data_IF_719040731524
#
_entry.id   IF_719040731524
#
_cell.length_a   1.000
_cell.length_b   1.000
_cell.length_c   1.000
_cell.angle_alpha   90.00
_cell.angle_beta   90.00
_cell.angle_gamma   90.00
#
_symmetry.space_group_name_H-M   'P 1'
#
loop_
_entity.id
_entity.type
_entity.pdbx_description
1 polymer ?
#
# COMPACT_ATOMS: atom_id res chain seq x y z
N UNK A 1 13.66 70.21 -36.32
CA UNK A 1 13.29 69.62 -36.77
C UNK A 1 14.65 68.28 -35.92
N UNK A 2 14.07 67.94 -34.52
CA UNK A 2 15.39 67.28 -33.72
C UNK A 2 14.35 65.69 -33.37
N UNK A 3 15.14 64.70 -34.00
CA UNK A 3 14.32 62.85 -33.74
C UNK A 3 14.72 62.97 -32.08
N UNK A 4 14.10 61.78 -31.46
CA UNK A 4 14.48 61.87 -29.62
C UNK A 4 15.04 60.05 -30.06
N UNK A 5 16.12 59.82 -29.63
CA UNK A 5 16.64 58.47 -29.66
C UNK A 5 15.60 57.76 -28.34
N UNK A 6 15.56 57.19 -28.88
CA UNK A 6 14.53 55.77 -28.26
C UNK A 6 15.58 54.54 -27.75
N UNK A 7 16.24 54.73 -26.20
CA UNK A 7 16.71 54.06 -25.59
C UNK A 7 16.27 52.81 -25.35
N UNK A 8 16.90 51.64 -25.51
CA UNK A 8 16.43 49.82 -25.33
C UNK A 8 17.18 49.37 -24.43
N UNK A 9 16.35 49.33 -23.14
CA UNK A 9 16.52 48.92 -21.96
C UNK A 9 16.42 47.39 -22.01
N UNK A 10 17.08 46.43 -22.38
CA UNK A 10 17.41 44.96 -22.06
C UNK A 10 17.54 44.76 -20.64
N UNK A 11 16.50 44.43 -20.07
CA UNK A 11 16.05 43.67 -18.81
C UNK A 11 16.70 42.20 -19.20
N UNK A 12 18.12 41.58 -18.87
CA UNK A 12 18.26 40.29 -18.49
C UNK A 12 17.91 40.01 -16.93
N UNK A 13 16.44 39.06 -17.71
CA UNK A 13 15.81 38.16 -16.77
C UNK A 13 16.63 37.14 -16.39
N UNK A 14 17.54 37.44 -15.12
CA UNK A 14 18.03 35.92 -14.63
C UNK A 14 17.27 35.15 -14.42
N UNK A 15 16.92 33.84 -14.81
CA UNK A 15 16.36 32.61 -14.32
C UNK A 15 17.10 32.37 -13.12
N UNK A 16 16.51 32.12 -12.06
CA UNK A 16 16.94 32.01 -11.27
C UNK A 16 16.48 30.14 -11.09
N UNK A 17 17.44 29.33 -11.23
CA UNK A 17 16.75 28.08 -10.92
C UNK A 17 16.39 27.67 -9.89
N UNK A 18 15.21 26.84 -9.66
CA UNK A 18 14.57 26.32 -8.24
C UNK A 18 15.92 25.89 -7.37
N UNK A 19 15.48 26.48 -6.62
CA UNK A 19 15.95 25.70 -5.36
C UNK A 19 16.40 24.14 -5.60
N UNK A 20 17.55 23.38 -6.09
CA UNK A 20 17.59 22.32 -6.10
C UNK A 20 17.51 21.80 -4.43
N UNK A 21 16.55 20.75 -4.40
CA UNK A 21 16.34 19.98 -2.64
C UNK A 21 17.51 19.34 -2.38
N UNK A 22 18.37 19.53 -1.73
CA UNK A 22 19.45 19.19 -0.85
C UNK A 22 19.10 17.76 -0.50
N UNK A 23 19.34 17.07 -1.59
CA UNK A 23 18.96 15.42 -1.25
C UNK A 23 20.26 15.69 -0.43
N UNK A 24 20.06 14.32 0.66
CA UNK A 24 21.20 13.38 1.55
C UNK A 24 22.47 13.25 0.42
N UNK A 25 23.93 13.59 1.44
CA UNK A 25 25.06 13.27 0.61
C UNK A 25 25.06 11.48 1.02
N UNK A 26 24.20 10.45 -0.21
CA UNK A 26 24.65 9.10 0.18
C UNK A 26 26.33 8.59 0.16
N UNK A 27 26.79 8.20 0.81
CA UNK A 27 28.11 7.48 0.57
C UNK A 27 28.26 6.70 -0.47
N UNK A 28 29.59 7.26 -1.29
CA UNK A 28 29.72 6.75 -2.44
C UNK A 28 29.82 4.79 -2.67
N UNK A 29 30.35 4.54 -1.85
CA UNK A 29 31.01 3.35 -1.68
C UNK A 29 29.41 2.60 -1.44
N UNK A 30 28.45 2.48 -0.53
CA UNK A 30 27.07 2.00 -0.43
C UNK A 30 26.50 2.16 -1.86
N UNK A 31 26.52 3.65 -2.21
CA UNK A 31 25.88 3.10 -3.65
C UNK A 31 26.67 2.25 -4.75
N UNK A 32 28.14 2.35 -4.50
CA UNK A 32 28.44 1.34 -5.74
C UNK A 32 28.20 -0.18 -5.60
N UNK A 33 28.21 -0.73 -4.31
CA UNK A 33 27.94 -2.02 -3.42
C UNK A 33 26.49 -2.29 -4.04
N UNK A 34 25.83 -1.24 -3.55
CA UNK A 34 24.03 -1.20 -4.15
C UNK A 34 23.85 -2.06 -5.62
N UNK A 35 24.93 -0.89 -6.09
CA UNK A 35 24.56 -1.12 -7.95
C UNK A 35 24.72 -2.23 -8.43
N UNK A 36 26.13 -3.45 -7.64
CA UNK A 36 26.89 -3.96 -7.90
C UNK A 36 26.30 -5.60 -7.67
N UNK A 37 25.57 -5.26 -6.50
CA UNK A 37 24.31 -6.26 -6.02
C UNK A 37 23.32 -6.23 -7.04
N UNK A 38 22.50 -4.96 -7.28
CA UNK A 38 21.52 -5.31 -8.04
C UNK A 38 21.43 -6.04 -9.25
N UNK A 39 22.90 -5.54 -10.28
CA UNK A 39 23.57 -6.08 -11.60
C UNK A 39 23.64 -7.40 -11.55
N UNK A 40 23.92 -7.87 -10.39
CA UNK A 40 24.31 -9.61 -10.62
C UNK A 40 22.85 -10.35 -9.99
N UNK A 41 22.10 -9.87 -9.77
CA UNK A 41 20.72 -10.33 -8.68
C UNK A 41 19.62 -9.76 -9.19
N UNK A 42 19.43 -9.40 -10.29
CA UNK A 42 18.49 -8.53 -11.35
C UNK A 42 17.54 -9.31 -11.25
N UNK A 43 16.36 -9.25 -10.77
CA UNK A 43 14.75 -9.71 -10.78
C UNK A 43 14.07 -8.43 -11.46
N UNK A 44 12.97 -8.93 -12.21
CA UNK A 44 11.40 -7.89 -12.34
C UNK A 44 11.09 -7.99 -11.20
N UNK A 45 10.04 -7.00 -10.44
CA UNK A 45 9.11 -7.11 -9.36
C UNK A 45 8.62 -8.08 -9.53
N UNK A 46 7.71 -8.66 -10.77
CA UNK A 46 6.90 -10.05 -10.56
C UNK A 46 7.89 -11.29 -10.53
N UNK A 47 8.94 -11.27 -11.35
CA UNK A 47 9.81 -12.63 -11.04
C UNK A 47 10.08 -12.75 -9.71
N UNK A 48 10.40 -11.59 -8.93
CA UNK A 48 11.12 -11.54 -7.66
C UNK A 48 9.84 -12.16 -6.97
N UNK A 49 8.94 -11.67 -7.12
CA UNK A 49 7.82 -12.16 -6.03
C UNK A 49 7.13 -13.46 -6.30
N UNK A 50 7.13 -13.75 -7.76
CA UNK A 50 6.99 -15.10 -7.88
C UNK A 50 7.64 -16.32 -7.10
N UNK A 51 9.06 -16.08 -7.49
CA UNK A 51 10.12 -16.52 -7.05
C UNK A 51 10.23 -16.92 -5.28
N UNK A 52 9.48 -16.31 -4.40
CA UNK A 52 9.59 -16.43 -3.21
C UNK A 52 8.35 -17.40 -2.63
N UNK A 53 7.46 -18.18 -3.54
CA UNK A 53 6.77 -18.73 -3.28
C UNK A 53 7.39 -20.08 -3.06
N UNK A 54 8.53 -20.06 -3.41
CA UNK A 54 9.44 -21.76 -3.59
C UNK A 54 9.51 -21.49 -2.26
N UNK A 55 9.65 -20.85 -1.18
CA UNK A 55 10.40 -21.22 -0.27
C UNK A 55 9.76 -20.93 0.95
N UNK A 56 8.58 -19.91 1.07
CA UNK A 56 7.26 -19.17 1.15
C UNK A 56 5.92 -19.67 0.95
N UNK A 57 5.03 -19.91 2.39
CA UNK A 57 3.50 -19.97 2.16
C UNK A 57 2.57 -18.66 1.78
N UNK A 58 3.03 -18.00 2.97
CA UNK A 58 2.58 -16.32 2.76
C UNK A 58 3.28 -15.33 2.41
N UNK A 59 3.07 -14.99 1.35
CA UNK A 59 4.37 -13.64 0.71
C UNK A 59 3.12 -12.11 1.14
N UNK A 60 3.02 -11.33 2.30
CA UNK A 60 2.57 -10.15 2.49
C UNK A 60 3.58 -9.24 1.40
N UNK A 61 2.25 -8.48 0.60
CA UNK A 61 2.90 -7.49 -0.14
C UNK A 61 2.18 -6.16 0.32
N UNK A 62 2.87 -5.44 1.07
CA UNK A 62 2.24 -4.45 1.78
C UNK A 62 2.41 -2.84 0.90
N UNK A 63 1.52 -2.10 0.27
CA UNK A 63 1.82 -0.92 0.02
C UNK A 63 1.27 0.45 1.33
N UNK A 64 2.05 1.56 -0.33
CA UNK A 64 1.08 2.60 0.65
C UNK A 64 -0.11 3.11 -0.43
N UNK A 65 -1.36 3.33 0.54
CA UNK A 65 -2.59 2.76 -0.36
C UNK A 65 -2.06 4.16 -1.50
N UNK A 66 -3.18 4.33 -2.16
CA UNK A 66 -3.51 4.64 -3.65
C UNK A 66 -2.63 5.30 -4.47
N UNK A 67 -1.50 4.09 -4.94
CA UNK A 67 -0.54 4.62 -5.77
C UNK A 67 -1.22 3.39 -6.83
N UNK A 68 -1.20 4.33 -7.91
CA UNK A 68 -1.83 3.43 -8.50
C UNK A 68 -1.01 2.56 -9.18
N UNK A 69 0.49 2.47 -9.91
CA UNK A 69 1.26 1.37 -10.38
C UNK A 69 1.29 0.46 -9.44
N UNK A 70 1.22 -0.11 -8.20
CA UNK A 70 0.91 -0.61 -7.10
C UNK A 70 0.27 -1.32 -7.28
N UNK A 71 -1.12 -1.12 -7.47
CA UNK A 71 -2.30 -1.70 -7.66
C UNK A 71 -2.18 -2.52 -9.09
N UNK A 72 -1.90 -1.92 -9.99
CA UNK A 72 -1.74 -2.54 -11.27
C UNK A 72 -0.45 -3.67 -11.25
N UNK A 73 0.54 -3.17 -10.65
CA UNK A 73 1.18 -4.63 -10.67
C UNK A 73 0.46 -6.08 -9.91
N UNK A 74 -0.12 -5.53 -9.09
CA UNK A 74 -1.40 -6.78 -8.44
C UNK A 74 -2.33 -7.44 -9.29
N UNK A 75 -2.85 -6.57 -9.86
CA UNK A 75 -3.47 -6.80 -11.51
C UNK A 75 -2.91 -8.03 -12.32
N UNK A 76 -1.86 -7.20 -12.80
CA UNK A 76 -0.58 -7.62 -13.78
C UNK A 76 0.23 -9.31 -13.14
N UNK A 77 -0.08 -9.47 -11.74
CA UNK A 77 0.84 -10.65 -11.12
C UNK A 77 -0.05 -11.78 -11.37
N UNK A 78 -1.31 -11.65 -11.30
CA UNK A 78 -2.57 -12.77 -10.90
C UNK A 78 -2.36 -13.97 -11.89
N UNK A 79 -2.11 -13.62 -13.21
CA UNK A 79 -2.16 -14.94 -14.03
C UNK A 79 -0.32 -15.72 -13.71
N UNK A 80 0.61 -14.78 -13.18
CA UNK A 80 1.69 -15.33 -12.90
C UNK A 80 1.62 -16.18 -11.82
N UNK A 81 0.93 -15.95 -10.79
CA UNK A 81 0.60 -16.10 -9.52
C UNK A 81 0.20 -17.98 -9.68
N UNK A 82 -1.17 -17.78 -10.54
CA UNK A 82 -1.77 -18.75 -10.86
C UNK A 82 -0.95 -19.99 -11.72
N UNK A 83 0.47 -19.62 -12.62
CA UNK A 83 0.99 -20.13 -13.19
C UNK A 83 1.88 -20.79 -12.44
N UNK A 84 2.43 -20.41 -11.28
CA UNK A 84 3.17 -20.59 -10.26
C UNK A 84 2.44 -21.72 -9.05
N UNK A 85 1.03 -22.14 -9.56
CA UNK A 85 0.85 -22.58 -8.49
C UNK A 85 -0.05 -22.09 -7.53
N UNK A 86 -0.22 -20.91 -7.46
CA UNK A 86 -0.37 -20.07 -6.27
C UNK A 86 -1.62 -19.42 -7.04
N UNK A 87 -3.00 -19.67 -6.50
CA UNK A 87 -4.09 -20.02 -6.50
C UNK A 87 -4.99 -18.96 -5.79
N UNK A 88 -4.58 -18.08 -4.69
CA UNK A 88 -5.46 -17.24 -3.95
C UNK A 88 -4.29 -15.81 -3.69
N UNK A 89 -5.43 -14.86 -3.90
CA UNK A 89 -4.51 -13.72 -3.59
C UNK A 89 -5.79 -12.92 -2.39
N UNK A 90 -5.03 -13.17 -1.17
CA UNK A 90 -6.12 -12.55 0.18
C UNK A 90 -5.76 -10.51 0.32
N UNK A 91 -7.05 -10.32 0.38
CA UNK A 91 -7.04 -8.42 0.41
C UNK A 91 -7.43 -8.10 1.37
N UNK A 92 -7.33 -7.18 2.62
CA UNK A 92 -8.14 -6.14 3.00
C UNK A 92 -9.45 -5.62 1.94
N UNK A 93 -9.43 -5.39 0.54
CA UNK A 93 -10.03 -4.34 -0.23
C UNK A 93 -11.16 -5.17 -0.63
N UNK A 94 -11.27 -6.08 0.17
CA UNK A 94 -12.72 -7.11 0.14
C UNK A 94 -13.20 -7.59 1.89
N UNK A 95 -13.83 -7.67 2.10
CA UNK A 95 -14.57 -8.39 3.70
C UNK A 95 -14.99 -9.86 3.62
N UNK A 96 -14.88 -10.53 4.49
CA UNK A 96 -14.91 -11.38 4.13
C UNK A 96 -16.64 -12.35 4.35
N UNK A 97 -17.36 -11.19 5.01
CA UNK A 97 -18.62 -11.39 4.81
C UNK A 97 -19.18 -11.02 3.55
N UNK A 98 -18.55 -10.27 2.67
CA UNK A 98 -18.88 -10.44 1.52
C UNK A 98 -18.32 -11.58 0.31
N UNK A 99 -17.47 -12.51 0.58
CA UNK A 99 -16.82 -13.77 0.20
C UNK A 99 -18.19 -14.14 -1.20
N UNK A 100 -19.10 -14.53 -0.40
CA UNK A 100 -20.41 -14.83 -1.74
C UNK A 100 -20.76 -14.47 -3.04
N UNK A 101 -20.59 -12.97 -2.72
CA UNK A 101 -20.17 -12.24 -3.46
C UNK A 101 -19.05 -11.99 -4.63
N UNK A 102 -18.26 -11.90 -3.69
CA UNK A 102 -16.74 -12.49 -4.54
C UNK A 102 -16.76 -13.73 -5.94
N UNK A 103 -16.86 -14.74 -4.85
CA UNK A 103 -17.17 -16.09 -5.73
C UNK A 103 -18.25 -16.01 -6.62
N UNK A 104 -19.38 -15.27 -6.53
CA UNK A 104 -20.16 -15.22 -7.51
C UNK A 104 -19.57 -13.92 -9.00
N UNK A 105 -19.24 -13.14 -8.08
CA UNK A 105 -18.48 -12.03 -9.06
C UNK A 105 -17.42 -12.65 -10.20
N UNK A 106 -16.42 -13.61 -9.54
CA UNK A 106 -15.54 -14.43 -10.34
C UNK A 106 -15.71 -15.27 -11.16
N UNK A 107 -16.83 -15.94 -10.85
CA UNK A 107 -17.10 -17.07 -11.31
C UNK A 107 -18.57 -17.14 -12.59
N UNK A 108 -18.97 -15.63 -12.38
CA UNK A 108 -19.83 -15.00 -13.59
C UNK A 108 -19.62 -15.28 -14.74
N UNK A 109 -20.40 -15.35 -15.72
CA UNK A 109 -20.23 -15.97 -16.93
C UNK A 109 -19.95 -14.50 -17.97
N UNK A 110 -20.28 -13.15 -17.17
CA UNK A 110 -19.82 -11.91 -17.72
C UNK A 110 -19.04 -11.09 -16.55
N UNK A 111 -18.42 -10.16 -16.77
CA UNK A 111 -17.80 -9.42 -15.38
C UNK A 111 -19.37 -8.27 -15.15
N UNK A 112 -19.75 -8.38 -13.87
CA UNK A 112 -20.20 -7.36 -13.22
C UNK A 112 -19.87 -6.08 -12.99
N UNK A 113 -19.06 -5.05 -13.22
CA UNK A 113 -18.60 -3.85 -12.82
C UNK A 113 -19.47 -3.29 -11.59
N UNK A 114 -20.48 -3.18 -11.68
CA UNK A 114 -21.74 -2.83 -10.80
C UNK A 114 -21.57 -3.78 -9.14
N UNK A 115 -20.98 -4.82 -9.22
CA UNK A 115 -21.18 -5.72 -8.40
C UNK A 115 -19.77 -5.57 -7.61
N UNK A 116 -18.81 -5.27 -8.33
CA UNK A 116 -17.57 -5.53 -7.97
C UNK A 116 -17.13 -4.21 -7.17
N UNK A 117 -18.20 -2.42 -7.95
CA UNK A 117 -18.12 -1.60 -6.74
C UNK A 117 -18.77 -1.97 -6.36
N UNK A 118 -19.94 -2.67 -5.90
CA UNK A 118 -20.43 -2.75 -4.13
C UNK A 118 -19.49 -3.86 -3.47
N UNK A 119 -18.56 -4.34 -3.56
CA UNK A 119 -18.23 -5.54 -2.96
C UNK A 119 -17.00 -4.17 -2.34
N UNK A 120 -16.21 -3.29 -2.98
CA UNK A 120 -15.33 -2.09 -2.87
C UNK A 120 -15.93 -1.11 -2.00
N UNK A 121 -17.26 -0.86 -2.20
CA UNK A 121 -17.99 0.27 -1.08
C UNK A 121 -18.32 -0.22 0.36
N UNK A 122 -18.57 -1.67 0.08
CA UNK A 122 -18.89 -2.47 1.09
C UNK A 122 -17.72 -2.47 2.46
N UNK A 123 -16.57 -2.77 1.66
CA UNK A 123 -15.00 -2.63 2.38
C UNK A 123 -14.86 -1.48 2.98
N UNK A 124 -14.91 -0.06 2.21
CA UNK A 124 -14.75 1.55 2.87
C UNK A 124 -15.57 2.41 1.56
N UNK A 125 -16.50 3.00 2.69
CA UNK A 125 -16.86 4.04 1.52
C UNK A 125 -16.66 4.85 0.59
N UNK A 126 -15.31 5.12 1.21
CA UNK A 126 -14.52 6.07 0.49
C UNK A 126 -13.28 5.22 -0.49
N UNK A 127 -13.40 4.33 -0.54
CA UNK A 127 -12.17 3.37 -1.39
C UNK A 127 -13.34 3.09 -3.12
N UNK A 128 -13.49 4.49 -3.40
CA UNK A 128 -14.17 4.38 -4.77
C UNK A 128 -13.26 4.50 -5.91
N UNK A 129 -11.87 3.83 -6.23
CA UNK A 129 -11.21 4.27 -7.22
C UNK A 129 -10.75 2.46 -8.07
N UNK A 130 -11.11 3.07 -9.23
CA UNK A 130 -10.92 1.94 -10.31
C UNK A 130 -9.78 0.79 -10.20
N UNK A 131 -8.58 1.11 -9.95
CA UNK A 131 -7.30 -0.08 -9.92
C UNK A 131 -7.92 -0.97 -9.35
N UNK A 132 -8.57 -0.63 -7.94
CA UNK A 132 -8.65 -2.07 -7.05
C UNK A 132 -10.01 -1.91 -7.25
N UNK A 133 -10.61 -1.72 -8.17
CA UNK A 133 -11.94 -2.83 -8.86
C UNK A 133 -11.44 -3.59 -10.07
N UNK A 134 -10.57 -3.55 -10.60
CA UNK A 134 -9.99 -4.02 -11.68
C UNK A 134 -9.36 -5.25 -11.13
N UNK A 135 -8.58 -5.04 -9.71
CA UNK A 135 -7.94 -6.45 -9.76
C UNK A 135 -9.01 -7.74 -9.41
N UNK A 136 -10.13 -7.21 -8.97
CA UNK A 136 -11.54 -8.53 -9.66
C UNK A 136 -11.75 -8.65 -11.06
N UNK A 137 -12.02 -7.90 -12.09
CA UNK A 137 -11.53 -8.15 -13.10
C UNK A 137 -10.57 -8.80 -14.09
N UNK A 138 -9.04 -8.77 -13.24
CA UNK A 138 -7.84 -9.31 -13.61
C UNK A 138 -8.27 -10.74 -13.30
N UNK A 139 -8.48 -11.07 -12.33
CA UNK A 139 -9.10 -12.73 -11.58
C UNK A 139 -10.12 -13.16 -12.09
N UNK A 140 -11.54 -12.24 -12.66
CA UNK A 140 -12.35 -12.87 -13.87
C UNK A 140 -11.93 -13.17 -14.85
N UNK A 141 -11.11 -12.40 -15.42
CA UNK A 141 -10.45 -12.49 -16.99
C UNK A 141 -9.78 -14.05 -16.74
N UNK A 142 -9.01 -13.85 -16.05
CA UNK A 142 -8.24 -15.36 -15.61
C UNK A 142 -9.48 -16.01 -15.93
N UNK A 143 -9.87 -16.50 -14.75
CA UNK A 143 -11.14 -17.91 -14.55
C UNK A 143 -11.95 -18.03 -15.91
N UNK A 144 -12.21 -17.04 -16.72
CA UNK A 144 -13.22 -17.11 -17.42
C UNK A 144 -12.41 -17.52 -18.86
N UNK A 145 -11.30 -17.38 -19.17
CA UNK A 145 -10.12 -17.62 -19.83
C UNK A 145 -10.00 -19.31 -19.61
N UNK A 146 -10.02 -19.74 -18.56
CA UNK A 146 -9.58 -21.12 -18.19
C UNK A 146 -10.80 -22.61 -18.46
N UNK A 147 -10.31 -23.35 -19.03
CA UNK A 147 -11.15 -24.85 -19.42
C UNK A 147 -11.74 -24.61 -17.88
N UNK A 148 -13.11 -25.39 -17.95
CA UNK A 148 -14.15 -25.62 -16.68
C UNK A 148 -13.31 -26.81 -15.78
N UNK A 149 -12.95 -27.31 -16.44
CA UNK A 149 -11.87 -28.50 -15.33
C UNK A 149 -10.92 -28.12 -14.67
N UNK A 150 -10.36 -26.70 -15.03
CA UNK A 150 -9.24 -26.54 -14.22
C UNK A 150 -9.63 -25.43 -12.81
N UNK A 151 -8.83 -25.89 -11.62
CA UNK A 151 -9.12 -25.27 -10.61
C UNK A 151 -9.36 -23.83 -11.13
N UNK A 152 -10.45 -22.71 -10.60
CA UNK A 152 -10.57 -21.22 -10.82
C UNK A 152 -9.34 -20.53 -9.22
N UNK A 153 -8.79 -19.55 -9.98
CA UNK A 153 -8.27 -18.70 -9.02
C UNK A 153 -9.19 -17.87 -7.98
N UNK A 154 -8.51 -17.40 -6.73
CA UNK A 154 -9.88 -17.23 -5.66
C UNK A 154 -9.20 -15.42 -5.62
N UNK A 155 -9.97 -14.62 -5.06
CA UNK A 155 -9.98 -13.89 -4.24
C UNK A 155 -10.57 -13.97 -3.33
N UNK A 156 -9.88 -13.73 -1.72
CA UNK A 156 -10.24 -13.50 -0.50
C UNK A 156 -10.57 -12.25 -0.23
N UNK A 157 -11.44 -11.83 0.69
CA UNK A 157 -11.60 -11.21 1.78
C UNK A 157 -11.27 -11.67 2.92
N UNK A 158 -10.12 -10.64 3.19
CA UNK A 158 -9.45 -10.60 4.39
C UNK A 158 -10.42 -9.61 5.82
N UNK A 159 -10.80 -8.52 5.13
CA UNK A 159 -11.20 -7.42 6.04
C UNK A 159 -12.96 -7.83 6.44
N UNK A 160 -13.09 -7.25 7.34
CA UNK A 160 -14.38 -7.29 8.51
C UNK A 160 -15.08 -6.25 8.34
N UNK A 161 -16.41 -6.03 8.88
CA UNK A 161 -16.90 -5.00 8.90
C UNK A 161 -17.36 -4.10 10.23
N UNK A 162 -16.37 -3.31 10.23
CA UNK A 162 -16.37 -2.30 11.54
C UNK A 162 -18.18 -1.76 11.61
N UNK A 163 -18.69 -0.99 12.59
CA UNK A 163 -19.71 -0.97 12.99
C UNK A 163 -19.62 0.69 13.52
N UNK A 164 -19.40 1.54 12.12
CA UNK A 164 -18.78 2.87 12.52
C UNK A 164 -20.37 3.93 12.64
N UNK A 165 -21.34 2.63 13.04
CA UNK A 165 -22.80 3.56 12.67
C UNK A 165 -23.38 4.42 14.61
N UNK A 166 -22.16 3.89 15.43
CA UNK A 166 -21.67 3.95 16.67
C UNK A 166 -21.38 5.22 16.90
N UNK A 167 -20.25 5.66 16.08
CA UNK A 167 -19.51 6.61 16.04
C UNK A 167 -20.59 8.30 15.58
N UNK A 168 -21.02 9.00 16.42
CA UNK A 168 -21.69 10.38 16.47
C UNK A 168 -20.58 11.96 16.11
N UNK A 169 -19.80 11.84 16.79
CA UNK A 169 -19.28 12.87 16.64
C UNK A 169 -17.90 12.77 17.07
N UNK A 170 -16.76 13.88 16.60
CA UNK A 170 -15.70 13.70 16.70
C UNK A 170 -15.03 13.58 18.11
N UNK A 171 -15.14 13.15 19.03
CA UNK A 171 -14.27 13.16 20.36
C UNK A 171 -15.20 11.48 20.12
N UNK A 172 -15.74 10.66 20.08
CA UNK A 172 -16.06 9.19 20.09
C UNK A 172 -14.55 8.67 19.28
N UNK A 173 -14.38 9.42 17.96
CA UNK A 173 -13.06 8.76 17.52
C UNK A 173 -11.66 9.34 18.23
N UNK A 174 -11.10 7.65 18.44
CA UNK A 174 -10.07 7.63 18.84
C UNK A 174 -9.63 8.14 20.70
N UNK A 175 -10.70 8.36 20.89
CA UNK A 175 -11.02 9.35 22.48
C UNK A 175 -11.49 8.37 23.62
N UNK A 176 -12.55 7.66 23.33
CA UNK A 176 -13.72 6.96 24.01
C UNK A 176 -13.41 5.20 23.60
N UNK A 177 -12.57 4.60 24.22
CA UNK A 177 -12.45 2.78 24.42
C UNK A 177 -13.50 2.55 24.25
N UNK A 178 -14.42 2.72 25.21
CA UNK A 178 -15.67 1.73 24.78
C UNK A 178 -16.24 2.15 23.61
N UNK A 179 -16.81 3.28 23.13
CA UNK A 179 -17.29 3.35 21.58
C UNK A 179 -16.11 2.59 20.55
N UNK A 180 -15.00 2.97 21.07
CA UNK A 180 -13.89 2.19 19.52
C UNK A 180 -14.06 0.42 19.78
N UNK A 181 -14.54 -0.23 20.68
CA UNK A 181 -14.56 -1.49 21.48
C UNK A 181 -15.75 -1.89 20.84
N UNK A 182 -16.93 -0.77 20.57
CA UNK A 182 -17.78 -1.22 19.60
C UNK A 182 -17.89 -1.46 18.39
N UNK A 183 -17.26 -0.59 17.90
CA UNK A 183 -17.30 0.00 16.23
C UNK A 183 -15.96 -1.43 16.13
N UNK A 184 -14.77 -1.69 16.71
CA UNK A 184 -14.48 -3.11 16.02
C UNK A 184 -14.97 -4.59 16.53
N UNK A 185 -15.98 -4.77 17.38
CA UNK A 185 -16.66 -6.10 17.58
C UNK A 185 -16.92 -6.77 16.51
N UNK A 186 -15.84 -7.76 17.15
CA UNK A 186 -15.73 -8.84 15.71
C UNK A 186 -15.19 -8.63 15.09
N UNK A 187 -14.58 -7.47 14.66
CA UNK A 187 -13.68 -7.28 13.94
C UNK A 187 -12.10 -7.15 14.28
N UNK A 188 -10.81 -7.67 14.19
CA UNK A 188 -9.55 -7.43 14.63
C UNK A 188 -8.99 -7.99 13.28
N UNK A 189 -7.42 -7.40 13.74
CA UNK A 189 -6.24 -7.83 12.88
C UNK A 189 -6.24 -9.42 13.31
N UNK A 190 -6.65 -9.70 14.42
CA UNK A 190 -6.59 -11.86 14.48
C UNK A 190 -7.48 -12.44 13.74
N UNK A 191 -8.39 -11.78 13.40
CA UNK A 191 -9.51 -12.18 12.57
C UNK A 191 -9.30 -12.39 11.12
N UNK A 192 -8.62 -11.33 10.48
CA UNK A 192 -7.89 -11.52 9.65
C UNK A 192 -7.01 -12.22 9.23
N UNK A 193 -5.65 -12.36 10.13
CA UNK A 193 -4.87 -13.95 10.11
C UNK A 193 -5.61 -14.72 10.02
N UNK A 194 -6.71 -15.18 10.91
CA UNK A 194 -7.59 -16.27 11.11
C UNK A 194 -7.78 -16.38 9.64
N UNK A 195 -8.44 -16.36 8.63
CA UNK A 195 -8.57 -16.08 7.81
C UNK A 195 -7.77 -16.50 6.91
N UNK A 196 -6.83 -15.99 6.77
CA UNK A 196 -5.57 -16.86 6.24
C UNK A 196 -5.28 -18.22 6.34
N UNK A 197 -5.08 -17.67 8.16
CA UNK A 197 -4.42 -19.63 8.62
C UNK A 197 -5.58 -20.48 8.13
N UNK A 198 -6.72 -20.43 8.28
CA UNK A 198 -8.01 -20.92 7.97
C UNK A 198 -8.26 -21.60 6.71
N UNK A 199 -7.86 -20.76 5.40
CA UNK A 199 -8.71 -20.55 4.00
C UNK A 199 -7.43 -21.36 3.28
N UNK A 200 -6.07 -20.67 3.54
CA UNK A 200 -4.81 -21.14 2.71
C UNK A 200 -3.85 -21.91 3.66
N UNK A 201 -3.74 -21.54 5.44
CA UNK A 201 -2.58 -22.50 5.75
C UNK A 201 -3.03 -23.94 5.96
N UNK A 202 -3.99 -23.95 6.78
CA UNK A 202 -4.75 -25.32 7.11
C UNK A 202 -4.88 -25.97 5.89
N UNK A 203 -4.90 -25.77 4.59
CA UNK A 203 -5.08 -26.56 3.43
C UNK A 203 -4.03 -26.45 3.01
N UNK A 204 -2.53 -26.52 3.49
CA UNK A 204 -1.74 -26.72 2.13
C UNK A 204 -1.18 -25.92 1.32
N UNK A 205 -1.75 -24.68 1.12
CA UNK A 205 -1.69 -23.25 -0.47
C UNK A 205 -1.28 -22.41 0.71
N UNK A 206 -0.80 -22.14 -0.76
CA UNK A 206 -0.10 -20.59 -0.97
C UNK A 206 -1.04 -19.32 -1.12
N UNK A 207 -0.51 -18.16 -0.71
CA UNK A 207 -1.27 -17.14 -1.06
C UNK A 207 -0.29 -15.47 -1.56
N UNK A 208 -0.82 -14.89 -1.84
CA UNK A 208 -0.32 -13.41 -2.19
C UNK A 208 -1.02 -12.65 -0.89
N UNK A 209 -1.22 -12.01 -0.18
CA UNK A 209 -1.39 -11.04 0.49
C UNK A 209 -1.10 -9.88 0.08
N UNK A 210 -2.18 -8.98 -0.60
CA UNK A 210 -2.18 -7.94 -0.68
C UNK A 210 -2.96 -6.70 0.86
N UNK A 211 -2.17 -5.86 1.03
CA UNK A 211 -2.57 -5.27 1.65
C UNK A 211 -2.14 -3.79 2.20
N UNK A 212 -2.44 -2.64 2.85
CA UNK A 212 -1.49 -1.87 3.23
C UNK A 212 -0.35 -2.40 4.22
N UNK A 213 0.68 -1.34 4.25
CA UNK A 213 2.01 -2.09 4.82
C UNK A 213 1.71 -2.35 5.91
N UNK A 214 1.13 -1.45 7.04
CA UNK A 214 1.01 -1.91 8.29
C UNK A 214 0.17 -3.11 8.96
N UNK A 215 -0.44 -3.62 7.84
CA UNK A 215 -1.20 -4.75 8.72
C UNK A 215 -0.33 -6.47 7.63
N UNK A 216 0.72 -5.66 6.56
CA UNK A 216 1.58 -6.99 6.18
C UNK A 216 2.93 -7.29 6.61
N UNK A 217 3.05 -6.52 7.94
CA UNK A 217 4.54 -7.00 8.78
C UNK A 217 4.39 -7.79 9.58
N UNK A 218 5.23 -8.72 9.22
CA UNK A 218 5.36 -10.27 9.91
C UNK A 218 6.25 -9.83 11.06
N UNK A 219 7.63 -10.19 10.98
CA UNK A 219 8.30 -9.77 12.14
C UNK A 219 8.68 -8.14 12.99
N UNK A 220 8.42 -7.56 12.12
CA UNK A 220 8.71 -6.12 12.53
C UNK A 220 7.14 -5.48 13.36
N UNK A 221 7.36 -5.14 14.42
CA UNK A 221 6.50 -4.27 14.99
C UNK A 221 6.74 -3.10 14.78
N UNK A 222 5.13 -2.40 14.21
CA UNK A 222 5.20 -1.03 14.68
C UNK A 222 5.43 0.02 15.58
N UNK A 223 6.09 0.82 16.14
CA UNK A 223 6.18 1.60 16.95
C UNK A 223 5.21 2.63 17.45
N UNK A 224 4.71 2.97 18.00
CA UNK A 224 3.88 3.87 18.63
C UNK A 224 4.41 5.00 19.24
N UNK A 225 4.82 6.31 18.75
CA UNK A 225 5.76 7.32 18.86
C UNK A 225 4.66 8.70 19.34
N UNK A 226 5.36 9.29 20.40
CA UNK A 226 4.26 10.25 21.00
C UNK A 226 4.60 11.86 19.99
N UNK A 227 4.07 12.30 19.26
CA UNK A 227 4.65 13.82 18.82
C UNK A 227 4.76 14.79 20.07
N UNK A 228 3.90 14.60 20.44
CA UNK A 228 3.81 15.60 22.36
C UNK A 228 5.30 15.25 22.84
N UNK A 229 5.91 14.19 23.25
CA UNK A 229 6.56 13.80 23.92
C UNK A 229 7.67 13.96 22.92
N UNK A 230 8.04 13.73 21.98
CA UNK A 230 8.75 13.60 21.51
C UNK A 230 9.70 12.30 21.68
N UNK A 231 8.82 11.01 21.43
CA UNK A 231 9.62 9.88 22.44
C UNK A 231 8.77 8.37 22.02
N UNK A 232 9.61 7.71 21.95
CA UNK A 232 8.85 6.49 21.82
C UNK A 232 8.15 5.72 22.84
N UNK A 233 6.79 5.18 22.96
CA UNK A 233 5.93 5.25 24.03
C UNK A 233 5.69 3.54 24.25
N UNK A 234 5.71 2.42 23.04
CA UNK A 234 5.87 1.32 23.43
C UNK A 234 5.47 0.69 21.78
N UNK A 235 5.85 -0.59 21.52
CA UNK A 235 5.28 -1.17 20.13
C UNK A 235 3.86 -1.35 19.70
N UNK A 236 3.22 -1.06 18.77
CA UNK A 236 1.87 -1.08 18.52
C UNK A 236 1.07 -2.39 18.90
N UNK A 237 0.49 -2.34 18.36
CA UNK A 237 -0.76 -3.63 18.60
C UNK A 237 -0.31 -4.67 17.64
N UNK A 238 -0.67 -5.59 17.52
CA UNK A 238 0.04 -7.08 16.92
C UNK A 238 -1.14 -6.78 15.34
N UNK A 239 0.04 -6.73 14.56
CA UNK A 239 -0.96 -6.68 13.18
C UNK A 239 -1.65 -7.92 12.29
N UNK A 240 -2.62 -7.96 11.24
CA UNK A 240 -2.56 -9.45 10.66
C UNK A 240 -1.20 -10.24 10.35
N UNK A 241 -0.35 -9.63 9.52
CA UNK A 241 1.07 -10.30 9.48
C UNK A 241 1.20 -10.74 10.60
N UNK A 242 1.87 -10.07 11.64
CA UNK A 242 2.82 -10.77 13.25
C UNK A 242 1.82 -11.75 13.24
N UNK A 243 -0.03 -11.87 13.32
CA UNK A 243 -0.69 -12.89 14.07
C UNK A 243 -0.09 -14.43 13.03
N UNK A 244 0.13 -14.45 11.50
CA UNK A 244 -0.04 -15.33 10.77
C UNK A 244 1.92 -15.79 11.08
N UNK A 245 2.59 -14.81 11.07
CA UNK A 245 4.33 -15.29 11.18
C UNK A 245 4.36 -16.16 12.81
N UNK A 246 3.33 -15.12 13.81
CA UNK A 246 3.32 -15.94 14.71
C UNK A 246 3.04 -17.85 14.81
N UNK A 247 2.40 -17.72 13.97
CA UNK A 247 1.59 -19.53 13.48
C UNK A 247 2.47 -19.85 12.94
N UNK A 248 3.38 -19.92 11.76
CA UNK A 248 3.86 -20.21 10.64
C UNK A 248 5.20 -20.05 10.66
N UNK A 249 5.98 -18.73 11.63
CA UNK A 249 7.20 -18.41 11.38
C UNK A 249 7.78 -17.97 10.00
N UNK A 250 9.40 -18.11 9.59
CA UNK A 250 9.26 -17.75 8.17
C UNK A 250 8.84 -18.11 6.82
N UNK A 251 7.56 -19.25 7.16
CA UNK A 251 6.64 -19.62 5.86
C UNK A 251 5.90 -17.99 5.27
N UNK A 252 5.67 -17.24 6.03
CA UNK A 252 5.35 -15.93 6.26
C UNK A 252 6.39 -14.65 5.90
N UNK A 253 6.52 -13.57 4.97
CA UNK A 253 7.31 -12.91 4.80
C UNK A 253 6.30 -11.66 4.03
N UNK A 254 7.37 -10.16 4.74
CA UNK A 254 7.12 -9.23 4.06
C UNK A 254 7.49 -8.65 3.11
N UNK A 255 6.65 -8.33 1.72
CA UNK A 255 7.78 -7.92 1.02
C UNK A 255 7.46 -5.93 0.95
N UNK A 256 7.92 -5.38 1.08
CA UNK A 256 7.41 -3.83 0.89
C UNK A 256 7.73 -3.56 -0.33
N UNK A 257 6.08 -2.53 -1.11
CA UNK A 257 6.03 -1.94 -2.23
C UNK A 257 7.04 -0.49 -1.93
N UNK A 258 7.88 0.21 -2.55
CA UNK A 258 8.59 1.43 -2.55
C UNK A 258 7.52 2.26 -2.89
N UNK A 259 7.78 3.16 -1.83
CA UNK A 259 7.07 4.39 -1.25
C UNK A 259 7.93 5.52 -0.07
N UNK A 260 6.91 6.59 0.41
CA UNK A 260 7.65 7.14 1.32
C UNK A 260 7.03 6.41 2.98
N UNK A 261 8.37 7.28 3.87
CA UNK A 261 7.96 6.73 5.24
C UNK A 261 7.64 7.91 5.77
N UNK A 262 7.35 7.84 7.36
CA UNK A 262 6.61 8.83 8.21
C UNK A 262 7.89 8.86 8.83
N UNK A 263 7.84 10.49 9.11
CA UNK A 263 9.21 11.59 9.52
C UNK A 263 9.75 11.13 11.17
N UNK A 264 10.57 10.76 11.24
CA UNK A 264 11.00 10.53 12.69
C UNK A 264 10.58 11.93 13.84
N UNK A 265 9.81 13.05 13.38
CA UNK A 265 9.60 13.39 14.23
C UNK A 265 7.76 13.91 14.50
N UNK A 266 7.29 12.30 13.98
CA UNK A 266 6.06 12.53 13.77
C UNK A 266 4.85 12.00 12.58
N UNK A 267 4.23 11.64 12.79
CA UNK A 267 3.08 11.12 11.51
C UNK A 267 2.47 12.19 10.70
N UNK A 268 2.11 13.30 11.71
CA UNK A 268 1.42 14.59 10.90
C UNK A 268 2.97 15.62 10.28
N UNK A 269 3.96 14.74 10.16
CA UNK A 269 5.15 16.04 9.88
C UNK A 269 5.27 15.48 8.33
N UNK A 270 6.23 16.43 7.38
CA UNK A 270 5.88 15.75 6.15
C UNK A 270 6.91 14.71 5.60
N UNK A 271 6.57 13.77 5.05
CA UNK A 271 7.27 12.24 5.02
C UNK A 271 8.59 12.27 3.97
N UNK A 272 9.26 10.98 4.58
CA UNK A 272 10.75 11.40 4.29
C UNK A 272 10.91 10.25 3.38
N UNK A 273 11.88 10.06 2.53
CA UNK A 273 12.48 9.31 2.00
C UNK A 273 12.57 7.85 2.22
N UNK A 274 12.39 6.10 1.47
CA UNK A 274 12.36 5.36 2.24
C UNK A 274 13.73 4.82 2.64
N UNK A 275 14.23 4.69 3.67
CA UNK A 275 15.58 3.92 3.99
C UNK A 275 17.00 5.39 3.33
N UNK A 276 16.53 6.33 3.72
CA UNK A 276 17.14 7.72 4.12
C UNK A 276 17.40 7.91 2.55
N UNK A 277 16.62 7.47 1.69
CA UNK A 277 16.89 7.77 0.10
C UNK A 277 17.82 6.79 -0.65
N UNK A 278 18.76 5.99 0.21
CA UNK A 278 19.81 5.44 -0.64
C UNK A 278 18.99 4.63 -1.65
N UNK A 279 17.73 3.86 -1.75
CA UNK A 279 17.38 3.61 -2.78
C UNK A 279 17.03 3.92 -3.99
N UNK A 280 16.48 5.17 -3.91
CA UNK A 280 15.90 6.18 -5.19
C UNK A 280 17.34 6.59 -5.55
N UNK A 281 17.96 6.55 -5.05
CA UNK A 281 20.10 7.06 -5.57
C UNK A 281 20.14 6.23 -6.27
N UNK A 282 20.63 4.85 -5.46
CA UNK A 282 20.85 3.61 -6.50
C UNK A 282 20.06 3.64 -7.71
N UNK A 283 18.40 3.66 -7.77
CA UNK A 283 17.69 3.40 -9.30
C UNK A 283 18.01 4.77 -9.66
N UNK A 284 18.24 5.99 -9.80
CA UNK A 284 18.62 7.31 -10.47
C UNK A 284 19.78 6.59 -11.56
N UNK A 285 20.55 5.80 -10.36
CA UNK A 285 21.97 5.73 -11.37
C UNK A 285 22.83 4.35 -12.31
N UNK A 286 21.87 3.71 -11.49
CA UNK A 286 21.69 2.03 -12.26
C UNK A 286 20.85 2.44 -13.71
N UNK A 287 21.58 1.15 -14.50
CA UNK A 287 21.25 1.12 -16.14
C UNK A 287 19.46 0.99 -16.31
N UNK A 288 19.04 1.93 -17.08
CA UNK A 288 17.53 2.45 -16.98
C UNK A 288 16.60 0.69 -16.78
N UNK A 289 17.32 -0.41 -17.95
CA UNK A 289 16.71 -1.71 -18.01
C UNK A 289 16.22 -2.64 -16.53
N UNK A 290 17.44 -1.63 -15.66
CA UNK A 290 17.39 -2.35 -13.99
C UNK A 290 16.69 -1.70 -13.21
N UNK A 291 16.50 -0.59 -13.23
CA UNK A 291 15.36 -0.01 -12.39
C UNK A 291 14.00 0.06 -11.70
N UNK A 292 13.67 -1.08 -12.48
CA UNK A 292 12.27 -1.57 -11.89
C UNK A 292 12.48 -3.31 -11.40
N UNK A 293 12.32 -3.26 -10.55
CA UNK A 293 13.44 -4.06 -9.20
C UNK A 293 12.76 -4.68 -8.58
N UNK A 294 12.79 -6.32 -8.11
CA UNK A 294 12.78 -6.55 -6.42
C UNK A 294 13.83 -7.46 -6.20
N UNK A 295 13.96 -7.26 -4.83
CA UNK A 295 15.14 -7.78 -4.27
C UNK A 295 14.96 -7.69 -2.89
N UNK A 296 15.60 -9.15 -2.23
CA UNK A 296 15.99 -9.43 -0.86
C UNK A 296 16.73 -8.48 -0.03
N UNK A 297 16.16 -8.24 1.33
CA UNK A 297 16.85 -6.96 2.27
C UNK A 297 17.79 -8.23 2.97
N UNK A 298 17.43 -9.38 3.79
CA UNK A 298 17.77 -9.99 4.65
C UNK A 298 19.73 -10.69 3.80
N UNK A 299 20.61 -10.84 4.44
CA UNK A 299 21.63 -11.12 4.03
C UNK A 299 22.49 -10.42 2.68
N UNK A 300 21.63 -8.91 2.62
CA UNK A 300 22.33 -8.45 1.67
C UNK A 300 22.68 -6.81 1.38
N UNK A 301 23.37 -5.97 1.29
CA UNK A 301 23.92 -4.71 0.74
C UNK A 301 22.41 -4.15 1.50
N UNK A 302 21.46 -4.22 0.56
CA UNK A 302 20.20 -3.15 1.01
C UNK A 302 19.85 -3.67 2.10
N UNK A 303 19.87 -4.50 3.22
CA UNK A 303 19.43 -4.83 4.28
C UNK A 303 19.99 -3.99 5.14
N UNK A 304 21.03 -3.63 4.93
CA UNK A 304 22.01 -2.31 5.73
C UNK A 304 21.85 -1.28 5.67
N UNK A 305 20.65 -0.73 4.92
CA UNK A 305 20.09 0.75 4.23
C UNK A 305 19.59 1.26 5.97
N UNK A 306 20.29 2.23 6.64
CA UNK A 306 19.41 3.04 7.71
C UNK A 306 17.97 3.23 7.27
N UNK A 307 17.70 3.92 8.55
CA UNK A 307 16.30 4.58 8.30
C UNK A 307 16.50 5.51 9.50
N UNK A 308 17.48 6.49 9.77
CA UNK A 308 17.44 7.53 10.64
C UNK A 308 16.64 8.65 10.37
N UNK A 309 16.01 8.97 9.07
CA UNK A 309 14.80 10.00 9.50
C UNK A 309 13.62 9.34 9.95
N UNK A 310 13.01 7.99 9.81
CA UNK A 310 11.68 8.19 10.63
C UNK A 310 11.16 7.36 11.49
N UNK A 311 9.62 7.45 12.16
CA UNK A 311 9.36 6.51 13.06
C UNK A 311 9.50 5.61 12.88
N UNK A 312 9.93 4.60 12.47
CA UNK A 312 10.03 3.33 12.04
C UNK A 312 10.97 2.56 12.75
N UNK A 313 12.00 3.28 13.32
CA UNK A 313 13.44 3.52 13.76
C UNK A 313 12.96 2.84 15.35
N UNK A 314 12.23 4.10 15.85
CA UNK A 314 12.31 3.50 17.41
C UNK A 314 11.66 2.78 17.96
N UNK A 315 12.31 2.52 19.11
CA UNK A 315 12.18 0.74 20.23
C UNK A 315 12.87 -0.36 19.15
N UNK A 316 13.84 -0.22 18.34
CA UNK A 316 14.88 -0.77 17.88
C UNK A 316 16.27 -0.49 18.16
N UNK A 317 17.02 -0.82 18.48
CA UNK A 317 18.87 -0.65 18.60
C UNK A 317 19.36 -0.48 17.81
N UNK A 318 19.27 -1.35 16.85
CA UNK A 318 19.52 -1.22 15.19
C UNK A 318 18.67 -1.28 14.13
N UNK A 319 18.10 -0.35 13.88
CA UNK A 319 17.32 -0.01 12.80
C UNK A 319 17.71 -0.19 11.52
N UNK A 320 17.31 -1.00 10.77
CA UNK A 320 17.76 -1.52 8.98
C UNK A 320 16.58 -1.69 7.95
N UNK A 321 16.77 -1.35 6.67
CA UNK A 321 15.75 -1.82 5.84
C UNK A 321 15.23 -3.11 5.85
N UNK A 322 16.68 -4.46 6.20
CA UNK A 322 15.97 -5.57 7.08
C UNK A 322 15.19 -6.10 8.31
N UNK A 323 15.46 -5.05 9.25
CA UNK A 323 14.76 -5.16 10.24
C UNK A 323 13.17 -5.04 9.69
N UNK A 324 12.90 -3.81 8.91
CA UNK A 324 11.56 -3.49 8.17
C UNK A 324 10.76 -4.28 7.83
N UNK A 325 11.69 -4.77 6.49
CA UNK A 325 10.85 -6.08 5.86
C UNK A 325 11.91 -7.25 5.20
N UNK A 326 11.57 -8.10 4.62
CA UNK A 326 12.59 -9.52 4.49
C UNK A 326 12.43 -8.93 2.52
N UNK A 327 11.67 -8.22 1.84
CA UNK A 327 12.14 -8.06 0.46
C UNK A 327 11.15 -6.75 0.29
N UNK A 328 12.03 -6.29 -0.94
CA UNK A 328 11.49 -5.02 -1.14
C UNK A 328 11.29 -4.94 -3.20
N UNK A 329 10.22 -3.86 -3.10
CA UNK A 329 10.16 -3.75 -4.77
C UNK A 329 9.91 -2.41 -5.16
N UNK A 330 10.71 -1.90 -5.84
CA UNK A 330 10.72 -0.59 -6.76
C UNK A 330 10.37 -0.40 -8.24
N UNK A 331 9.21 0.13 -8.27
CA UNK A 331 8.74 0.04 -9.64
C UNK A 331 9.09 1.60 -10.57
N UNK A 332 9.03 2.89 -9.89
CA UNK A 332 9.21 4.03 -10.24
C UNK A 332 9.20 5.06 -9.83
N UNK A 333 10.58 6.25 -9.89
CA UNK A 333 10.23 6.85 -9.03
C UNK A 333 9.71 8.20 -8.40
N UNK A 334 9.70 8.53 -7.02
CA UNK A 334 8.10 9.42 -6.55
C UNK A 334 8.18 10.21 -7.55
N UNK A 335 8.52 10.65 -8.25
CA UNK A 335 8.58 12.25 -9.01
C UNK A 335 7.35 11.60 -10.18
N UNK A 336 7.43 10.16 -10.26
CA UNK A 336 6.50 9.80 -12.03
C UNK A 336 5.15 8.69 -10.77
N UNK A 337 5.40 9.14 -9.39
CA UNK A 337 4.07 8.57 -8.96
C UNK A 337 2.77 9.47 -9.41
N UNK A 338 1.38 8.41 -10.17
CA UNK A 338 0.49 8.52 -10.17
C UNK A 338 -0.45 8.49 -8.61
N UNK A 339 -1.85 9.36 -8.30
CA UNK A 339 -2.66 8.81 -7.73
C UNK A 339 -3.58 7.69 -9.02
N UNK A 340 -4.40 6.74 -7.70
CA UNK A 340 -4.79 5.96 -8.56
C UNK A 340 -6.67 6.99 -9.01
N UNK A 341 -7.46 6.56 -9.78
CA UNK A 341 -8.40 6.78 -10.59
C UNK A 341 -9.69 6.74 -10.11
N UNK A 342 -10.52 7.89 -9.56
CA UNK A 342 -11.71 7.96 -9.00
C UNK A 342 -12.89 7.62 -9.43
N UNK A 343 -13.85 6.87 -9.19
CA UNK A 343 -15.12 6.29 -9.98
C UNK A 343 -16.11 7.68 -9.72
N UNK A 344 -16.56 7.95 -10.67
CA UNK A 344 -17.70 8.84 -11.12
C UNK A 344 -18.35 8.13 -10.26
N UNK A 345 -19.41 8.96 -9.38
CA UNK A 345 -20.60 8.71 -8.37
C UNK A 345 -20.52 7.35 -7.84
N UNK A 346 -19.46 7.50 -7.22
CA UNK A 346 -19.44 6.07 -6.28
C UNK A 346 -19.88 6.00 -5.53
N UNK A 347 -20.27 7.44 -4.47
CA UNK A 347 -21.46 7.51 -3.19
C UNK A 347 -22.25 8.25 -4.54
N UNK A 348 -23.58 7.52 -4.70
CA UNK A 348 -25.08 8.49 -5.41
C UNK A 348 -26.10 8.08 -4.03
N UNK A 349 -27.20 8.43 -4.80
CA UNK A 349 -28.48 8.12 -4.13
C UNK A 349 -29.06 7.07 -3.64
N UNK A 350 -28.43 6.04 -3.85
CA UNK A 350 -29.18 4.59 -4.08
C UNK A 350 -28.21 4.37 -2.90
N UNK A 351 -26.90 4.42 -2.71
CA UNK A 351 -26.36 4.18 -1.47
C UNK A 351 -26.17 5.16 -0.59
N UNK A 352 -26.34 6.15 -0.79
CA UNK A 352 -25.71 7.74 0.41
C UNK A 352 -26.23 7.25 1.49
N UNK A 353 -27.47 6.67 2.06
CA UNK A 353 -27.91 6.12 3.49
C UNK A 353 -26.98 5.40 3.99
N UNK A 354 -26.30 4.19 3.74
CA UNK A 354 -24.88 3.26 3.86
C UNK A 354 -24.34 4.12 3.98
N UNK A 355 -23.58 4.97 2.92
CA UNK A 355 -22.54 5.70 3.26
C UNK A 355 -22.44 6.57 4.50
N UNK A 356 -23.18 7.34 4.58
CA UNK A 356 -23.66 8.11 6.20
C UNK A 356 -23.16 7.56 7.75
N UNK A 357 -23.80 6.01 7.21
CA UNK A 357 -24.09 5.17 8.76
C UNK A 357 -22.80 4.89 8.90
N UNK A 358 -21.96 4.09 7.64
CA UNK A 358 -20.49 3.32 7.58
C UNK A 358 -19.27 4.24 7.67
N UNK A 359 -19.67 5.68 7.39
CA UNK A 359 -18.20 6.79 7.06
C UNK A 359 -18.07 6.86 8.59
N UNK A 360 -16.84 6.77 9.03
CA UNK A 360 -15.97 6.83 10.35
C UNK A 360 -15.81 8.01 10.31
N UNK A 361 -15.58 8.80 9.74
CA UNK A 361 -15.89 10.18 10.16
C UNK A 361 -17.22 10.85 10.43
N UNK A 362 -17.88 11.62 11.95
CA UNK A 362 -18.60 12.42 11.81
C UNK A 362 -19.36 13.39 10.55
N UNK A 363 -18.29 14.60 10.48
CA UNK A 363 -18.54 15.19 9.41
C UNK A 363 -19.33 14.84 8.27
N UNK A 364 -18.93 13.30 7.99
CA UNK A 364 -19.91 13.09 6.77
C UNK A 364 -21.07 12.11 7.12
N UNK A 365 -21.72 12.20 8.55
CA UNK A 365 -22.94 11.64 9.04
C UNK A 365 -24.62 12.31 8.28
N UNK A 366 -24.18 13.46 7.69
CA UNK A 366 -25.29 14.55 7.36
C UNK A 366 -24.31 14.93 5.64
N UNK A 367 -23.46 14.71 5.25
CA UNK A 367 -22.59 15.06 4.22
C UNK A 367 -23.81 14.44 2.56
N UNK A 368 -23.87 15.07 1.89
CA UNK A 368 -24.36 14.66 0.23
C UNK A 368 -23.40 14.06 -0.21
N UNK A 369 -24.19 13.29 -1.31
CA UNK A 369 -23.40 12.68 -2.28
C UNK A 369 -21.94 13.00 -3.05
N UNK A 370 -22.13 14.31 -3.24
CA UNK A 370 -21.23 15.13 -3.79
C UNK A 370 -19.68 15.30 -2.51
N UNK A 371 -20.26 15.60 -1.31
CA UNK A 371 -19.00 15.43 -0.17
C UNK A 371 -18.57 14.28 -0.47
N UNK A 372 -18.98 13.12 -0.61
CA UNK A 372 -18.11 11.65 -0.47
C UNK A 372 -17.32 11.47 -1.76
N UNK A 373 -17.94 12.27 -2.93
CA UNK A 373 -17.27 11.98 -4.24
C UNK A 373 -16.68 12.73 -4.07
N UNK A 374 -16.02 14.18 -3.72
CA UNK A 374 -15.08 15.46 -3.65
C UNK A 374 -14.10 14.34 -2.45
N UNK A 375 -14.03 13.85 -1.51
CA UNK A 375 -13.32 13.16 -0.47
C UNK A 375 -12.33 12.33 -1.23
N UNK A 376 -12.43 11.53 -1.96
CA UNK A 376 -12.30 10.03 -3.05
C UNK A 376 -11.66 11.09 -3.88
N UNK A 377 -11.94 12.33 -4.12
CA UNK A 377 -10.93 12.31 -5.56
C UNK A 377 -9.77 13.14 -4.90
N UNK A 378 -10.09 14.07 -3.25
CA UNK A 378 -8.88 14.54 -2.78
C UNK A 378 -8.18 13.61 -1.69
N UNK A 379 -8.32 12.49 -1.70
CA UNK A 379 -7.58 11.54 -0.90
C UNK A 379 -7.05 10.80 -2.53
N UNK A 380 -7.61 11.12 -3.56
CA UNK A 380 -6.62 10.35 -4.76
C UNK A 380 -5.24 10.52 -5.15
N UNK A 381 -5.67 12.45 -4.50
CA UNK A 381 -4.45 13.33 -4.94
C UNK A 381 -3.47 13.08 -3.82
N UNK A 382 -2.27 11.38 -4.65
CA UNK A 382 -1.06 12.00 -4.03
C UNK A 382 -0.02 12.43 -3.49
N UNK A 383 -0.46 13.74 -4.05
CA UNK A 383 0.67 15.10 -4.36
C UNK A 383 1.16 15.71 -3.22
N UNK A 384 -0.18 15.76 -2.18
CA UNK A 384 0.02 16.24 -0.62
C UNK A 384 1.09 15.57 0.24
N UNK A 385 1.17 14.20 0.12
CA UNK A 385 1.56 13.05 0.56
C UNK A 385 3.14 12.96 0.34
N UNK A 386 3.20 13.20 -1.10
CA UNK A 386 4.90 13.08 -1.43
C UNK A 386 5.45 14.42 -0.91
N UNK A 387 4.74 15.68 -1.21
CA UNK A 387 5.31 17.00 -0.89
C UNK A 387 6.87 17.13 -1.87
N UNK A 388 7.54 17.43 -0.87
CA UNK A 388 8.93 18.06 -1.59
C UNK A 388 9.74 16.87 -2.32
N UNK A 389 9.08 15.61 -2.01
CA UNK A 389 9.96 14.38 -2.14
C UNK A 389 9.84 13.50 -3.96
N UNK A 390 8.85 14.24 -4.65
CA UNK A 390 8.58 14.31 -5.95
C UNK A 390 9.20 14.91 -7.26
#
# INVERSE_FOLDING_TARGET
MTRPLVSLVIALLLLSSPPQSDQPKHDRNTIEQLNAHLRSHYMTPEDYIISKFKDHEVVFLGENHRYKHDVELVQGIIPRLYQAGVFTLATEFARREDQPLVDRLLNGPTYDEALARQITFNQYVFWGYQEYVDVFKAAWRLNHGLPGTRRKFRILGVNCSPDWSVVQKEEDLYHDPKIMAKVWHGCSEEQWAKVILDEVVAKGEKALVYSGMHHAFTEYRQPVYSEAKRSFVRFGDVRMGNYVYNAIGKRAITISLHGIWYSSEGYSRPSVYAADGYIDAVMAEVDPGLRRAGFDTGGTPFGNLPGTTTVYKYGYDKFSLSVFCDGYVYQLPLSQYEGVTPIKDFVNQANLSTARAQSPEPKFKHASADDFNKEIVAEADIRTRLGSLR
#
